data_IF_742453001018
#
_entry.id   IF_742453001018
#
_cell.length_a   1.000
_cell.length_b   1.000
_cell.length_c   1.000
_cell.angle_alpha   90.00
_cell.angle_beta   90.00
_cell.angle_gamma   90.00
#
_symmetry.space_group_name_H-M   'P 1'
#
loop_
_entity.id
_entity.type
_entity.pdbx_description
1 polymer ?
#
# COMPACT_ATOMS: atom_id res chain seq x y z
N UNK A 1 -18.99 -14.97 3.42
CA UNK A 1 -18.00 -15.19 2.79
C UNK A 1 -16.70 -14.78 3.38
N UNK A 2 -16.14 -15.53 3.77
CA UNK A 2 -14.87 -15.14 5.12
C UNK A 2 -13.83 -14.69 4.44
N UNK A 3 -13.58 -13.40 3.99
CA UNK A 3 -12.18 -12.92 3.53
C UNK A 3 -10.93 -13.20 4.56
N UNK A 4 -9.79 -13.86 4.09
CA UNK A 4 -8.47 -13.63 4.82
C UNK A 4 -7.13 -12.78 4.09
N UNK A 5 -6.55 -12.20 4.86
CA UNK A 5 -5.48 -11.51 4.57
C UNK A 5 -4.32 -12.71 4.92
N UNK A 6 -3.01 -12.93 3.70
CA UNK A 6 -1.54 -13.31 4.46
C UNK A 6 -0.76 -12.41 4.22
N UNK A 7 0.06 -11.74 5.08
CA UNK A 7 1.40 -10.85 4.55
C UNK A 7 2.07 -12.03 3.76
N UNK A 8 2.75 -11.40 2.67
CA UNK A 8 3.74 -12.03 1.95
C UNK A 8 5.28 -11.37 2.05
N UNK A 9 4.78 -9.94 2.09
CA UNK A 9 6.27 -9.26 2.27
C UNK A 9 6.51 -8.43 3.56
N UNK A 10 7.76 -8.26 4.02
CA UNK A 10 8.20 -7.60 5.25
C UNK A 10 7.85 -5.47 4.54
N UNK A 11 8.29 -4.99 5.41
CA UNK A 11 8.43 -3.78 4.93
C UNK A 11 9.78 -3.43 4.31
N UNK A 12 9.21 -2.30 3.33
CA UNK A 12 10.27 -1.79 2.46
C UNK A 12 10.63 -0.16 2.22
N UNK A 13 11.69 0.21 2.31
CA UNK A 13 11.79 1.62 1.66
C UNK A 13 12.19 1.02 0.45
N UNK A 14 10.87 1.44 -0.46
CA UNK A 14 11.21 1.28 -2.70
C UNK A 14 11.83 2.89 -2.69
N UNK A 15 11.70 3.96 -2.31
CA UNK A 15 12.07 5.50 -2.60
C UNK A 15 12.55 6.53 -1.45
N UNK A 16 12.98 7.45 -2.02
CA UNK A 16 13.53 8.50 -0.57
C UNK A 16 14.29 9.50 -1.59
N UNK A 17 14.10 10.67 -2.13
CA UNK A 17 14.67 11.15 -2.92
C UNK A 17 14.33 12.46 -3.27
N UNK A 18 14.32 13.88 -3.57
CA UNK A 18 14.70 15.03 -4.21
C UNK A 18 13.49 15.48 -5.44
N UNK A 19 12.95 14.69 -6.31
CA UNK A 19 12.76 15.00 -7.47
C UNK A 19 11.54 16.11 -7.66
N UNK A 20 11.52 16.65 -8.43
CA UNK A 20 9.84 17.24 -8.91
C UNK A 20 9.65 16.46 -10.44
N UNK A 21 8.92 15.34 -9.99
CA UNK A 21 8.38 14.35 -10.47
C UNK A 21 8.10 12.75 -10.19
N UNK A 22 8.58 12.42 -8.42
CA UNK A 22 7.90 11.86 -7.73
C UNK A 22 6.80 10.99 -8.38
N UNK A 23 5.25 12.29 -8.26
CA UNK A 23 4.11 11.47 -8.56
C UNK A 23 4.01 10.91 -9.88
N UNK A 24 5.34 11.03 -10.98
CA UNK A 24 5.03 10.50 -12.34
C UNK A 24 5.45 9.43 -12.34
N UNK A 25 7.12 9.28 -11.44
CA UNK A 25 8.01 8.11 -11.86
C UNK A 25 7.31 6.83 -11.30
N UNK A 26 7.74 5.59 -12.39
CA UNK A 26 7.54 4.53 -12.07
C UNK A 26 8.60 3.75 -11.00
N UNK A 27 7.51 3.20 -10.10
CA UNK A 27 8.16 2.79 -9.30
C UNK A 27 7.87 0.97 -8.99
N UNK A 28 8.74 0.43 -8.49
CA UNK A 28 8.57 -1.14 -8.61
C UNK A 28 8.78 -1.93 -7.14
N UNK A 29 7.71 -2.70 -7.56
CA UNK A 29 7.95 -3.65 -6.43
C UNK A 29 7.21 -4.97 -6.95
N UNK A 30 8.52 -5.70 -5.94
CA UNK A 30 8.74 -6.98 -6.31
C UNK A 30 7.22 -8.16 -5.95
N UNK A 31 6.89 -8.85 -6.23
CA UNK A 31 5.67 -9.86 -6.02
C UNK A 31 6.59 -11.20 -5.50
N UNK A 32 6.50 -11.61 -3.35
CA UNK A 32 7.65 -12.61 -3.16
C UNK A 32 6.84 -13.81 -4.01
N UNK A 33 5.96 -14.13 -4.56
CA UNK A 33 4.83 -14.86 -4.84
C UNK A 33 5.34 -15.47 -6.16
N UNK A 34 5.40 -14.94 -7.39
CA UNK A 34 5.30 -15.03 -8.60
C UNK A 34 7.05 -14.67 -9.17
N UNK A 35 7.85 -13.73 -7.90
CA UNK A 35 9.32 -13.18 -8.36
C UNK A 35 9.07 -11.98 -9.74
N UNK A 36 8.32 -11.43 -9.67
CA UNK A 36 7.77 -10.57 -11.00
C UNK A 36 7.98 -9.22 -9.99
N UNK A 37 8.64 -7.99 -10.82
CA UNK A 37 8.65 -6.96 -10.73
C UNK A 37 7.13 -6.29 -10.98
N UNK A 38 6.06 -5.82 -10.60
CA UNK A 38 4.79 -5.13 -10.61
C UNK A 38 5.59 -3.29 -10.66
N UNK A 39 4.48 -2.68 -11.78
CA UNK A 39 5.59 -1.11 -11.89
C UNK A 39 4.17 -0.40 -11.30
N UNK A 40 4.29 0.60 -11.01
CA UNK A 40 3.01 1.53 -10.13
C UNK A 40 3.71 2.64 -10.13
N UNK A 41 2.36 3.91 -10.53
CA UNK A 41 2.85 5.00 -10.25
C UNK A 41 1.86 6.12 -8.92
N UNK A 42 2.38 6.94 -7.89
CA UNK A 42 1.84 7.19 -6.99
C UNK A 42 0.65 7.85 -7.69
N UNK A 43 0.74 8.62 -8.39
CA UNK A 43 -0.78 8.83 -8.80
C UNK A 43 -1.91 8.21 -9.49
N UNK A 44 -1.53 6.72 -9.44
CA UNK A 44 -2.70 5.89 -9.40
C UNK A 44 -3.09 4.79 -8.46
N UNK A 45 -2.58 5.37 -7.08
CA UNK A 45 -2.72 4.72 -6.23
C UNK A 45 -4.16 5.06 -5.43
N UNK A 46 -4.76 4.32 -4.73
CA UNK A 46 -5.95 4.65 -3.81
C UNK A 46 -5.89 4.96 -2.82
N UNK A 47 -6.74 5.81 -1.89
CA UNK A 47 -7.00 6.28 -0.92
C UNK A 47 -6.85 4.92 -0.37
N UNK A 48 -6.36 4.56 1.47
CA UNK A 48 -6.86 3.12 1.91
C UNK A 48 -8.11 2.92 2.52
N UNK A 49 -8.66 4.52 2.14
CA UNK A 49 -9.89 4.84 2.66
C UNK A 49 -10.84 4.18 1.96
N UNK A 50 -10.91 4.19 0.69
CA UNK A 50 -11.33 3.44 -0.14
C UNK A 50 -12.12 1.76 -0.20
N UNK A 51 -10.59 1.45 0.34
CA UNK A 51 -11.16 -0.07 1.21
C UNK A 51 -12.48 -0.28 1.99
N UNK A 52 -12.89 -1.86 1.22
CA UNK A 52 -13.65 -2.34 2.61
C UNK A 52 -13.63 -2.11 3.53
N UNK A 53 -14.23 -2.41 5.30
CA UNK A 53 -14.06 -1.46 6.09
C UNK A 53 -13.65 -2.82 6.65
N UNK A 54 -14.05 -4.45 6.44
CA UNK A 54 -13.24 -5.13 7.11
C UNK A 54 -12.39 -5.90 6.78
N UNK A 55 -11.64 -5.40 5.60
CA UNK A 55 -10.37 -5.74 4.49
C UNK A 55 -9.60 -4.45 5.50
N UNK A 56 -10.13 -3.58 5.91
CA UNK A 56 -9.09 -2.14 6.65
C UNK A 56 -8.84 -2.51 7.53
N UNK A 57 -9.37 -3.09 8.11
CA UNK A 57 -9.52 -3.22 9.84
C UNK A 57 -8.70 -4.37 9.80
N UNK A 58 -8.67 -5.21 9.07
CA UNK A 58 -7.38 -6.62 8.71
C UNK A 58 -6.61 -6.13 8.67
N UNK A 59 -6.24 -5.08 7.80
CA UNK A 59 -4.85 -4.63 7.43
C UNK A 59 -4.45 -3.94 8.39
N UNK A 60 -5.16 -3.15 8.90
CA UNK A 60 -4.61 -2.20 10.22
C UNK A 60 -4.07 -2.81 10.87
N UNK A 61 -4.49 -4.32 11.81
CA UNK A 61 -4.35 -4.97 12.53
C UNK A 61 -3.00 -5.59 12.48
N UNK A 62 -2.42 -5.89 10.95
CA UNK A 62 -1.24 -6.35 10.44
C UNK A 62 0.02 -5.64 10.26
N UNK A 63 -0.48 -4.60 10.28
CA UNK A 63 0.49 -3.19 10.37
C UNK A 63 0.61 -2.08 10.80
N UNK A 64 2.00 -2.47 11.89
CA UNK A 64 1.77 -1.63 12.51
C UNK A 64 1.89 0.32 12.70
N UNK A 65 1.38 0.71 13.24
CA UNK A 65 1.49 2.50 13.47
C UNK A 65 1.04 2.95 11.84
N UNK A 66 -0.25 2.57 11.72
CA UNK A 66 -0.92 2.82 10.55
C UNK A 66 -2.26 3.97 11.99
N UNK A 67 -1.98 5.36 11.68
CA UNK A 67 -2.64 6.37 12.77
C UNK A 67 -4.12 6.39 11.11
N UNK A 68 -5.06 6.78 12.16
CA UNK A 68 -6.24 6.66 11.69
C UNK A 68 -6.96 7.85 12.19
N UNK A 69 -7.07 9.19 11.19
CA UNK A 69 -7.24 10.39 11.88
C UNK A 69 -8.68 10.82 11.24
N UNK A 70 -9.84 11.30 11.82
CA UNK A 70 -11.20 12.59 11.56
C UNK A 70 -10.91 13.37 10.93
N UNK A 71 -10.66 13.55 9.68
CA UNK A 71 -10.66 15.39 9.42
C UNK A 71 -12.53 15.70 8.84
N UNK A 72 -13.05 16.09 9.98
CA UNK A 72 -14.81 16.80 9.84
C UNK A 72 -15.25 15.73 9.43
N UNK A 73 -15.81 15.62 8.25
CA UNK A 73 -16.21 14.33 7.90
C UNK A 73 -15.77 13.26 6.51
N UNK A 74 -14.16 13.55 6.85
CA UNK A 74 -13.23 12.21 5.89
C UNK A 74 -12.41 11.62 7.14
N UNK A 75 -12.41 10.72 7.06
CA UNK A 75 -11.32 9.67 7.79
C UNK A 75 -9.96 9.44 6.89
N UNK A 76 -8.87 9.61 7.48
CA UNK A 76 -7.65 9.78 6.69
C UNK A 76 -6.65 8.80 7.57
N UNK A 77 -5.73 8.10 6.86
CA UNK A 77 -4.88 7.32 7.15
C UNK A 77 -3.54 7.73 7.07
N UNK A 78 -2.36 7.52 7.96
CA UNK A 78 -1.19 8.05 7.95
C UNK A 78 -0.06 7.15 8.63
N UNK A 79 0.69 6.84 8.02
CA UNK A 79 2.33 6.28 8.74
C UNK A 79 3.52 6.94 8.79
N UNK A 80 4.04 7.79 9.91
CA UNK A 80 4.92 8.40 10.20
C UNK A 80 4.42 9.56 9.35
N UNK A 81 3.23 10.51 9.45
CA UNK A 81 2.87 11.68 8.58
C UNK A 81 2.98 11.24 6.87
N UNK A 82 3.15 10.19 6.76
CA UNK A 82 3.21 9.47 4.79
C UNK A 82 1.53 9.43 4.65
N UNK A 83 1.07 9.87 3.65
CA UNK A 83 -0.61 9.04 3.15
C UNK A 83 -0.39 7.55 2.89
N UNK A 84 -1.40 6.84 3.51
CA UNK A 84 -1.45 5.62 3.09
C UNK A 84 -2.19 5.63 2.34
N UNK A 85 -2.03 4.82 1.38
CA UNK A 85 -2.50 4.31 0.26
C UNK A 85 -2.63 2.86 -0.62
N UNK A 86 -3.29 2.49 -1.30
CA UNK A 86 -3.02 0.91 -1.84
C UNK A 86 -3.11 1.19 -3.25
N UNK A 87 -2.50 -0.18 -3.80
CA UNK A 87 -2.60 -0.70 -4.93
C UNK A 87 -3.13 -2.54 -5.58
N UNK A 88 -4.10 -2.76 -5.93
CA UNK A 88 -4.62 -4.77 -5.88
C UNK A 88 -3.94 -4.68 -7.04
N UNK A 89 -4.12 -5.84 -7.29
CA UNK A 89 -3.27 -6.81 -8.82
C UNK A 89 -4.01 -8.22 -8.69
N UNK A 90 -3.82 -8.61 -9.08
CA UNK A 90 -3.95 -10.31 -9.96
C UNK A 90 -2.34 -10.72 -10.20
N UNK A 91 -1.58 -11.91 -9.38
CA UNK A 91 -0.91 -12.30 -9.65
C UNK A 91 -0.84 -13.10 -11.27
N UNK A 92 -0.49 -12.97 -11.89
CA UNK A 92 -0.78 -13.70 -13.15
C UNK A 92 -0.32 -14.98 -13.15
N UNK A 93 0.41 -15.43 -12.60
CA UNK A 93 0.93 -16.73 -12.30
C UNK A 93 0.20 -17.45 -11.28
N UNK A 94 -0.83 -17.05 -10.34
CA UNK A 94 -1.05 -18.05 -9.33
C UNK A 94 -2.76 -17.34 -9.54
N UNK A 95 -2.98 -16.63 -10.41
CA UNK A 95 -4.43 -16.09 -10.47
C UNK A 95 -5.07 -15.39 -9.20
N UNK A 96 -4.11 -15.00 -8.05
CA UNK A 96 -4.46 -14.42 -6.79
C UNK A 96 -4.37 -13.12 -6.99
N UNK A 97 -5.30 -12.58 -6.14
CA UNK A 97 -5.35 -11.09 -5.67
C UNK A 97 -4.74 -10.79 -4.65
N UNK A 98 -3.58 -10.02 -4.80
CA UNK A 98 -2.86 -9.19 -3.98
C UNK A 98 -3.11 -7.56 -4.09
N UNK A 99 -2.99 -7.43 -2.70
CA UNK A 99 -2.73 -5.63 -2.48
C UNK A 99 -1.89 -5.31 -1.93
N UNK A 100 -1.12 -4.29 -2.18
CA UNK A 100 0.29 -3.79 -1.68
C UNK A 100 -0.40 -2.50 -1.39
N UNK A 101 0.47 -1.67 0.23
CA UNK A 101 0.13 -1.08 0.93
C UNK A 101 0.83 -0.05 1.05
N UNK A 102 0.74 1.22 1.13
CA UNK A 102 1.99 2.19 0.39
C UNK A 102 2.19 3.41 1.83
N UNK A 103 2.91 3.54 1.86
CA UNK A 103 3.12 4.99 2.83
C UNK A 103 3.79 6.00 1.65
N UNK A 104 3.42 7.37 1.20
CA UNK A 104 3.73 7.89 -0.11
C UNK A 104 3.69 9.00 0.78
N UNK A 105 4.35 10.17 -0.25
CA UNK A 105 4.47 11.33 0.13
C UNK A 105 5.48 12.01 0.19
N UNK A 106 5.49 13.46 0.65
CA UNK A 106 6.77 14.89 1.26
C UNK A 106 6.87 13.95 2.78
N UNK A 107 7.96 14.16 2.99
CA UNK A 107 8.40 13.74 4.14
C UNK A 107 9.17 14.62 4.93
N UNK A 108 10.26 15.49 4.35
CA UNK A 108 10.59 16.44 4.58
C UNK A 108 10.73 17.76 3.39
N UNK A 109 10.81 18.82 3.62
CA UNK A 109 10.45 20.15 2.03
C UNK A 109 11.59 19.81 0.98
N UNK A 110 10.86 19.22 -0.01
CA UNK A 110 11.25 18.91 -1.17
C UNK A 110 11.99 17.37 -1.08
N UNK A 111 11.54 16.75 0.05
CA UNK A 111 12.52 15.06 -0.02
C UNK A 111 11.08 14.17 0.24
N UNK A 112 10.64 13.50 -0.87
CA UNK A 112 9.57 12.05 -1.11
C UNK A 112 9.99 11.05 -0.64
N UNK A 113 8.91 10.26 -0.01
CA UNK A 113 9.01 8.54 0.37
C UNK A 113 8.49 7.94 -0.37
N UNK A 114 8.63 6.41 -0.33
CA UNK A 114 7.74 5.53 -0.63
C UNK A 114 8.17 4.49 -0.03
N UNK A 115 7.06 3.83 0.82
CA UNK A 115 7.39 2.64 1.65
C UNK A 115 6.29 1.53 1.40
N UNK A 116 6.55 0.62 1.36
CA UNK A 116 6.23 -0.51 1.38
C UNK A 116 5.81 -0.75 2.45
N UNK A 117 4.33 -1.19 3.17
CA UNK A 117 4.39 -0.99 4.54
C UNK A 117 3.84 -2.95 4.59
N UNK A 118 3.21 -3.47 3.35
CA UNK A 118 3.06 -4.89 3.29
C UNK A 118 2.92 -5.25 2.48
N UNK A 119 3.28 -6.00 1.33
CA UNK A 119 1.88 -7.05 0.61
C UNK A 119 1.16 -7.99 0.95
N UNK A 120 0.07 -8.20 0.66
CA UNK A 120 -0.58 -9.15 1.58
C UNK A 120 -1.37 -10.03 0.62
N UNK A 121 -2.45 -11.11 0.26
CA UNK A 121 -2.43 -11.91 -0.73
C UNK A 121 -4.20 -11.71 -0.04
N UNK A 122 -5.01 -11.98 -1.13
CA UNK A 122 -6.24 -11.86 -0.53
C UNK A 122 -6.96 -13.48 -0.86
N UNK A 123 -7.44 -14.38 0.58
CA UNK A 123 -7.67 -15.34 0.21
C UNK A 123 -9.32 -15.60 0.52
N UNK A 124 -10.24 -15.69 -0.42
CA UNK A 124 -11.34 -15.87 -0.64
C UNK A 124 -12.15 -17.32 -0.26
N UNK A 125 -12.24 -17.64 0.97
CA UNK A 125 -12.93 -18.72 1.40
C UNK A 125 -13.96 -18.87 0.48
N UNK A 126 -14.33 -20.08 -0.36
CA UNK A 126 -15.28 -20.42 -1.12
C UNK A 126 -16.18 -21.33 -0.56
#
# INVERSE_FOLDING_TARGET
MKLRIQRISNLEKIYDGFEDGFYEQDHLINCPICNENKTFRVLRLKEFRELDNNLRIQLMHEIEHINEKLLSTITTYSYYNLSVEYISYVCDKYQTEIIAILAVGEWQPARYQVILLGLFEICKDI
#
